data_IF_301126353151
#
_entry.id   IF_301126353151
#
_cell.length_a   1.000
_cell.length_b   1.000
_cell.length_c   1.000
_cell.angle_alpha   90.00
_cell.angle_beta   90.00
_cell.angle_gamma   90.00
#
_symmetry.space_group_name_H-M   'P 1'
#
loop_
_entity.id
_entity.type
_entity.pdbx_description
1 polymer ?
#
# COMPACT_ATOMS: atom_id res chain seq x y z
N UNK A 1 46.09 37.74 8.51
CA UNK A 1 44.71 37.34 9.31
C UNK A 1 44.08 36.18 9.48
N UNK A 2 43.73 35.92 10.42
CA UNK A 2 43.70 34.72 11.09
C UNK A 2 42.57 34.85 12.35
N UNK A 3 41.45 34.22 11.91
CA UNK A 3 40.81 34.00 13.70
C UNK A 3 39.58 32.72 13.41
N UNK A 4 39.34 31.52 14.05
CA UNK A 4 38.75 30.80 14.24
C UNK A 4 37.24 31.30 15.08
N UNK A 5 35.99 30.82 14.73
CA UNK A 5 35.06 30.59 15.81
C UNK A 5 34.50 29.74 15.96
N UNK A 6 34.60 29.26 17.09
CA UNK A 6 33.70 27.46 17.89
C UNK A 6 33.06 28.23 19.06
N UNK A 7 32.25 27.60 19.44
CA UNK A 7 31.03 27.39 20.75
C UNK A 7 29.72 27.78 20.64
N UNK A 8 28.85 26.85 21.12
CA UNK A 8 27.68 26.99 20.96
C UNK A 8 26.67 27.45 22.35
N UNK A 9 25.92 28.21 22.05
CA UNK A 9 24.71 28.76 23.44
C UNK A 9 24.58 27.86 24.28
N UNK A 10 24.86 27.98 25.69
CA UNK A 10 23.98 27.59 26.10
C UNK A 10 22.94 27.99 26.56
N UNK A 11 21.96 26.87 27.29
CA UNK A 11 20.30 27.34 27.65
C UNK A 11 20.13 26.75 29.10
N UNK A 12 20.05 27.38 30.15
CA UNK A 12 19.64 26.71 31.40
C UNK A 12 19.17 28.12 31.78
N UNK A 13 17.81 28.12 32.26
CA UNK A 13 16.88 29.12 33.43
C UNK A 13 15.88 28.26 33.76
N UNK A 14 16.30 27.93 35.11
CA UNK A 14 14.97 27.24 35.82
C UNK A 14 14.07 27.52 36.08
N UNK A 15 12.94 26.63 36.40
CA UNK A 15 11.42 26.98 36.51
C UNK A 15 10.97 26.84 38.08
N UNK A 16 11.19 27.56 39.22
CA UNK A 16 10.60 27.42 40.70
C UNK A 16 9.33 28.29 40.72
N UNK A 17 8.25 27.09 40.38
CA UNK A 17 6.67 27.97 40.69
C UNK A 17 6.32 26.92 41.99
N UNK A 18 6.33 27.24 42.89
CA UNK A 18 5.80 25.85 44.12
C UNK A 18 4.63 26.82 44.58
N UNK A 19 3.27 26.33 44.86
CA UNK A 19 2.65 27.05 45.86
C UNK A 19 2.55 26.75 47.71
N UNK A 20 2.58 27.71 47.67
CA UNK A 20 2.42 27.12 49.63
C UNK A 20 1.28 27.41 50.08
N UNK A 21 0.98 26.17 51.04
CA UNK A 21 -0.23 26.45 52.04
C UNK A 21 -0.04 27.15 53.17
N UNK A 22 -1.14 27.85 53.22
CA UNK A 22 -1.10 28.67 54.41
C UNK A 22 -1.61 27.69 55.82
N UNK A 23 -0.57 27.94 56.77
CA UNK A 23 -1.15 27.49 58.10
C UNK A 23 -1.23 28.73 59.06
N UNK A 24 -2.12 28.74 59.91
CA UNK A 24 -2.83 29.79 60.88
C UNK A 24 -2.96 28.48 62.46
N UNK A 25 -2.02 28.74 63.13
CA UNK A 25 -1.20 29.41 64.58
C UNK A 25 -2.05 30.24 65.16
N UNK A 26 -3.09 29.69 66.21
CA UNK A 26 -3.51 30.72 67.21
C UNK A 26 -3.81 29.57 68.72
N UNK A 27 -3.17 30.67 69.49
CA UNK A 27 -2.49 30.88 70.93
C UNK A 27 -3.12 32.17 70.90
N UNK A 28 -3.37 32.26 72.61
CA UNK A 28 -3.15 31.53 73.70
C UNK A 28 -4.61 31.68 74.71
N UNK A 29 -4.80 31.09 75.68
CA UNK A 29 -5.44 31.74 77.09
C UNK A 29 -5.35 31.00 78.04
N UNK A 30 -4.46 30.92 79.36
CA UNK A 30 -4.26 30.15 80.54
C UNK A 30 -5.12 31.02 81.74
N UNK A 31 -5.64 30.54 82.17
CA UNK A 31 -5.98 30.84 83.52
C UNK A 31 -6.65 29.37 85.27
N UNK A 32 -5.54 30.03 86.31
CA UNK A 32 -5.68 28.67 86.84
C UNK A 32 -6.87 28.79 88.17
N UNK A 33 -7.31 28.00 88.62
CA UNK A 33 -7.89 28.03 90.23
C UNK A 33 -7.77 26.53 90.34
N UNK A 34 -8.00 26.59 92.34
CA UNK A 34 -7.70 25.69 93.25
C UNK A 34 -9.00 25.88 94.42
N UNK A 35 -9.01 24.52 95.26
CA UNK A 35 -8.16 24.21 95.91
C UNK A 35 -8.91 22.54 95.71
N UNK A 36 -9.35 21.70 96.87
CA UNK A 36 -8.76 20.18 97.07
C UNK A 36 -10.40 19.34 96.77
N UNK A 37 -9.55 17.83 97.10
CA UNK A 37 -9.96 16.75 97.82
C UNK A 37 -11.23 16.47 97.74
N UNK A 38 -11.00 14.83 96.96
CA UNK A 38 -11.19 13.60 97.61
C UNK A 38 -13.02 13.51 98.38
N UNK A 39 -13.36 12.45 97.94
CA UNK A 39 -13.58 10.89 98.50
C UNK A 39 -14.06 9.67 97.45
N UNK A 40 -13.89 8.67 98.10
CA UNK A 40 -13.93 7.62 97.04
C UNK A 40 -15.42 6.75 97.07
N UNK A 41 -15.03 6.03 96.21
CA UNK A 41 -16.39 5.16 95.97
C UNK A 41 -16.27 4.41 94.76
N UNK A 42 -16.22 2.82 94.44
CA UNK A 42 -16.06 1.82 93.51
C UNK A 42 -16.79 2.08 92.34
N UNK A 43 -16.27 0.90 91.49
CA UNK A 43 -16.60 -0.08 90.93
C UNK A 43 -16.78 -0.50 88.88
N UNK A 44 -16.67 -1.46 88.40
CA UNK A 44 -17.28 -1.77 87.20
C UNK A 44 -16.19 -1.24 86.04
N UNK A 45 -15.45 -2.39 85.81
CA UNK A 45 -14.05 -2.38 84.62
C UNK A 45 -15.24 -2.18 82.74
N UNK A 46 -15.28 -1.27 82.62
CA UNK A 46 -15.58 -0.99 81.26
C UNK A 46 -14.49 -0.92 80.26
N UNK A 47 -14.44 -2.46 79.85
CA UNK A 47 -13.16 -2.80 78.31
C UNK A 47 -14.07 -2.10 77.01
N UNK A 48 -14.09 -0.52 77.03
CA UNK A 48 -14.04 -0.04 76.03
C UNK A 48 -13.13 -0.82 74.78
N UNK A 49 -13.62 -1.42 74.14
CA UNK A 49 -13.51 -2.21 72.70
C UNK A 49 -13.09 -0.60 71.84
N UNK A 50 -11.68 0.26 72.28
CA UNK A 50 -11.86 1.11 71.09
C UNK A 50 -10.89 0.50 69.70
N UNK A 51 -11.87 0.27 69.00
CA UNK A 51 -11.96 0.14 67.86
C UNK A 51 -11.93 1.18 67.11
N UNK A 52 -10.11 1.08 66.88
CA UNK A 52 -9.61 2.19 66.34
C UNK A 52 -10.00 1.83 64.51
N UNK A 53 -11.11 2.84 63.31
CA UNK A 53 -11.46 2.50 62.23
C UNK A 53 -9.94 2.78 61.74
N UNK A 54 -9.46 1.86 61.50
CA UNK A 54 -8.09 1.69 60.34
C UNK A 54 -9.08 1.45 59.18
N UNK A 55 -9.28 3.13 58.47
CA UNK A 55 -9.82 2.73 57.44
C UNK A 55 -8.77 2.83 56.56
N UNK A 56 -8.23 1.66 56.30
CA UNK A 56 -6.86 1.78 55.06
C UNK A 56 -7.26 2.12 53.81
N UNK A 57 -7.65 3.32 53.30
CA UNK A 57 -7.82 3.84 52.01
C UNK A 57 -6.91 3.06 51.36
N UNK A 58 -7.02 1.71 50.53
CA UNK A 58 -5.71 1.62 49.91
C UNK A 58 -6.37 2.16 48.34
N UNK A 59 -5.26 3.34 48.30
CA UNK A 59 -5.86 3.86 46.81
C UNK A 59 -5.16 3.08 46.01
N UNK A 60 -5.88 2.02 45.34
CA UNK A 60 -5.90 1.57 43.72
C UNK A 60 -5.45 1.99 42.65
N UNK A 61 -4.06 2.24 42.29
CA UNK A 61 -4.18 2.99 41.25
C UNK A 61 -4.25 2.10 40.02
N UNK A 62 -5.11 2.84 39.26
CA UNK A 62 -5.90 1.82 38.47
C UNK A 62 -5.00 1.19 37.10
N UNK A 63 -4.19 -0.32 37.43
CA UNK A 63 -3.28 -1.23 36.69
C UNK A 63 -2.10 -0.14 36.31
N UNK A 64 -1.02 -0.35 37.55
CA UNK A 64 0.15 0.00 37.31
C UNK A 64 0.96 -1.35 36.49
N UNK A 65 -0.16 -2.23 35.90
CA UNK A 65 1.02 -3.27 35.29
C UNK A 65 -0.06 -3.07 33.71
N UNK A 66 0.68 -3.54 33.05
CA UNK A 66 0.58 -3.16 31.35
C UNK A 66 -0.77 -5.05 31.06
N UNK A 67 -1.27 -3.90 30.63
CA UNK A 67 -2.95 -5.10 30.30
C UNK A 67 -2.45 -6.50 29.94
N UNK A 68 -2.45 -7.45 30.58
CA UNK A 68 -2.21 -8.91 30.26
C UNK A 68 -2.30 -9.51 29.60
N UNK A 69 -3.46 -8.85 28.58
CA UNK A 69 -3.90 -9.72 26.86
C UNK A 69 -3.98 -8.44 26.04
N UNK A 70 -2.97 -7.22 25.99
CA UNK A 70 -2.17 -6.96 24.84
C UNK A 70 -1.48 -7.34 24.17
N UNK A 71 -1.97 -8.06 23.07
CA UNK A 71 -1.24 -8.27 21.89
C UNK A 71 -0.46 -7.12 21.59
N UNK A 72 1.10 -7.50 21.32
CA UNK A 72 2.08 -6.48 20.83
C UNK A 72 1.42 -5.92 19.44
N UNK A 73 1.17 -4.68 19.66
CA UNK A 73 1.04 -3.93 18.10
C UNK A 73 1.66 -3.41 17.38
N UNK A 74 2.62 -4.16 17.83
CA UNK A 74 4.23 -3.57 16.64
C UNK A 74 4.08 -4.31 15.51
N UNK A 75 3.85 -3.52 14.40
CA UNK A 75 3.54 -4.22 12.55
C UNK A 75 5.73 -4.23 12.35
N UNK A 76 5.35 -5.63 11.83
CA UNK A 76 6.79 -5.99 10.94
C UNK A 76 7.35 -5.07 10.38
N UNK A 77 8.62 -4.72 10.57
CA UNK A 77 9.86 -3.68 9.61
C UNK A 77 9.05 -3.68 8.56
N UNK A 78 9.10 -2.48 7.49
CA UNK A 78 8.58 -2.44 6.35
C UNK A 78 9.71 -2.00 5.41
N UNK A 79 11.09 -2.73 5.97
CA UNK A 79 12.41 -2.56 5.14
C UNK A 79 12.50 -1.47 4.51
N UNK A 80 11.51 -0.21 4.56
CA UNK A 80 12.80 1.02 3.86
C UNK A 80 13.78 1.28 3.70
N UNK A 81 14.09 2.71 3.25
CA UNK A 81 15.59 3.32 2.92
C UNK A 81 16.56 2.93 2.03
N UNK A 82 17.82 2.78 1.65
CA UNK A 82 18.54 2.79 0.44
C UNK A 82 18.36 1.57 0.23
N UNK A 83 18.28 1.06 -1.15
CA UNK A 83 19.04 -0.56 -1.96
C UNK A 83 19.81 -0.56 -2.15
N UNK A 84 20.07 0.80 -3.15
CA UNK A 84 21.30 1.33 -3.99
C UNK A 84 22.60 2.09 -3.70
N UNK A 85 23.03 1.89 -3.24
CA UNK A 85 24.50 3.35 -2.29
C UNK A 85 25.09 3.99 -3.30
N UNK A 86 25.57 5.29 -3.18
CA UNK A 86 26.25 6.04 -4.21
C UNK A 86 27.11 5.38 -4.67
N UNK A 87 27.55 5.34 -6.40
CA UNK A 87 28.27 4.86 -6.97
C UNK A 87 28.82 3.66 -7.65
N UNK A 88 27.27 2.97 -7.21
CA UNK A 88 26.66 1.21 -7.52
C UNK A 88 26.13 1.40 -8.69
N UNK A 89 26.66 0.37 -9.89
CA UNK A 89 25.49 0.41 -11.20
C UNK A 89 24.39 -0.41 -11.04
N UNK A 90 23.37 0.10 -12.07
CA UNK A 90 22.30 0.17 -12.08
C UNK A 90 21.72 0.17 -13.74
N UNK A 91 20.56 -1.39 -13.54
CA UNK A 91 19.78 -1.17 -14.53
C UNK A 91 18.59 -0.82 -14.76
N UNK A 92 17.81 -0.28 -15.66
CA UNK A 92 16.74 0.19 -15.75
C UNK A 92 15.56 -0.82 -14.99
N UNK A 93 14.57 -0.10 -14.16
CA UNK A 93 13.66 -0.86 -12.90
C UNK A 93 14.10 -1.84 -11.92
N UNK A 94 15.75 -0.71 -11.51
CA UNK A 94 16.31 -1.37 -10.25
C UNK A 94 15.77 -0.25 -9.56
N UNK A 95 15.04 -0.66 -8.16
CA UNK A 95 14.87 0.20 -6.90
C UNK A 95 15.88 0.49 -6.05
N UNK A 96 16.43 2.25 -6.05
CA UNK A 96 17.39 2.48 -5.57
C UNK A 96 16.86 2.83 -3.89
N UNK A 97 15.70 3.64 -4.03
CA UNK A 97 15.40 3.97 -2.14
C UNK A 97 14.04 3.68 -2.17
N UNK A 98 13.78 3.13 -1.38
CA UNK A 98 11.77 2.96 -0.77
C UNK A 98 12.03 3.70 0.33
N UNK A 99 10.90 4.37 0.14
CA UNK A 99 10.46 5.80 1.44
C UNK A 99 9.11 5.94 1.72
N UNK A 100 8.57 6.73 2.62
CA UNK A 100 7.25 7.17 2.85
C UNK A 100 7.33 8.77 2.66
N UNK A 101 6.75 9.23 2.00
CA UNK A 101 6.91 10.85 1.62
C UNK A 101 8.36 10.96 0.49
N UNK A 102 8.93 12.02 -0.18
CA UNK A 102 9.71 12.23 -0.50
C UNK A 102 10.85 12.91 0.39
N UNK A 103 11.56 11.98 1.07
CA UNK A 103 12.59 12.22 1.32
C UNK A 103 13.44 13.03 0.71
N UNK A 104 14.13 11.49 -0.48
CA UNK A 104 14.40 11.93 -1.38
C UNK A 104 13.84 12.20 -2.47
N UNK A 105 13.98 12.97 -3.72
CA UNK A 105 13.09 13.21 -4.81
C UNK A 105 14.24 12.84 -6.13
N UNK A 106 13.50 12.36 -7.23
CA UNK A 106 13.81 11.76 -8.49
C UNK A 106 14.50 12.98 -8.75
N UNK A 107 16.22 12.64 -9.05
CA UNK A 107 16.73 13.13 -10.24
C UNK A 107 16.74 13.04 -11.50
N UNK A 108 17.95 13.37 -12.00
CA UNK A 108 18.45 12.86 -13.72
C UNK A 108 18.12 11.45 -13.60
N UNK A 109 17.60 10.71 -14.43
CA UNK A 109 17.56 8.99 -14.95
C UNK A 109 16.89 8.79 -14.00
N UNK A 110 16.28 8.91 -13.36
CA UNK A 110 15.78 8.78 -12.30
C UNK A 110 13.87 8.41 -12.50
N UNK A 111 12.99 7.85 -12.06
CA UNK A 111 11.66 8.00 -11.84
C UNK A 111 11.35 7.80 -10.44
N UNK A 112 9.92 8.22 -10.04
CA UNK A 112 9.36 7.85 -8.79
C UNK A 112 7.94 6.88 -8.51
N UNK A 113 7.75 5.62 -8.25
CA UNK A 113 6.63 5.04 -7.90
C UNK A 113 5.75 5.42 -7.13
N UNK A 114 4.14 4.92 -7.81
CA UNK A 114 2.96 5.29 -6.82
C UNK A 114 3.25 5.43 -5.31
N UNK A 115 4.17 4.67 -4.19
CA UNK A 115 4.61 4.56 -3.29
C UNK A 115 5.83 5.21 -2.73
N UNK A 116 6.26 6.22 -3.63
CA UNK A 116 7.10 6.88 -3.55
C UNK A 116 8.92 6.28 -3.44
N UNK A 117 8.90 5.02 -4.29
CA UNK A 117 10.08 4.51 -4.30
C UNK A 117 10.47 5.13 -5.51
N UNK A 118 12.01 5.66 -5.50
CA UNK A 118 12.64 5.87 -6.46
C UNK A 118 13.13 4.66 -7.05
N UNK A 119 13.59 4.55 -8.33
CA UNK A 119 13.99 3.69 -9.34
C UNK A 119 14.78 3.91 -10.40
N UNK A 120 16.03 3.50 -11.07
CA UNK A 120 16.31 3.60 -12.43
C UNK A 120 15.71 3.50 -13.52
N UNK A 121 15.58 4.85 -14.45
CA UNK A 121 15.12 4.67 -16.02
C UNK A 121 16.13 3.95 -16.91
N UNK A 122 17.45 4.45 -16.37
CA UNK A 122 18.68 4.09 -17.68
C UNK A 122 19.51 3.69 -16.71
N UNK A 123 20.58 2.79 -17.31
CA UNK A 123 21.36 2.00 -17.58
C UNK A 123 22.92 2.50 -16.80
N UNK A 124 23.69 2.74 -15.85
CA UNK A 124 24.45 3.73 -14.78
C UNK A 124 24.69 3.45 -13.54
N UNK A 125 25.06 4.70 -12.99
CA UNK A 125 25.67 4.89 -11.70
C UNK A 125 25.01 5.76 -10.79
N UNK A 126 24.54 5.53 -9.54
CA UNK A 126 23.35 6.28 -8.54
C UNK A 126 24.39 7.12 -8.01
N UNK A 127 24.03 8.40 -8.00
CA UNK A 127 24.37 9.45 -7.33
C UNK A 127 23.24 10.76 -6.38
N UNK A 128 23.53 10.74 -5.17
CA UNK A 128 22.97 11.59 -4.14
C UNK A 128 23.44 12.30 -4.39
N UNK A 129 22.70 13.89 -4.70
CA UNK A 129 23.40 15.44 -4.50
C UNK A 129 21.79 16.27 -3.89
N UNK A 130 22.35 17.56 -3.94
CA UNK A 130 21.63 18.84 -3.80
C UNK A 130 21.30 19.32 -5.19
N UNK A 131 20.55 20.26 -5.88
CA UNK A 131 20.41 21.03 -6.87
C UNK A 131 20.00 22.25 -5.98
N UNK A 132 20.83 23.19 -5.81
CA UNK A 132 19.87 24.66 -5.22
C UNK A 132 19.26 25.29 -6.59
N UNK A 133 19.90 25.23 -7.63
CA UNK A 133 19.41 25.78 -8.73
C UNK A 133 17.93 25.53 -9.22
N UNK A 134 17.52 24.61 -8.72
CA UNK A 134 16.38 24.28 -8.80
C UNK A 134 15.93 24.62 -8.04
N UNK A 135 15.80 24.00 -6.72
CA UNK A 135 15.36 23.58 -5.37
C UNK A 135 16.23 23.55 -4.17
N UNK A 136 16.40 24.65 -3.46
CA UNK A 136 17.67 25.44 -2.26
C UNK A 136 17.38 24.00 -1.56
N UNK A 137 16.34 23.32 -1.21
CA UNK A 137 15.94 22.45 0.28
C UNK A 137 16.03 21.24 -0.29
N UNK A 138 15.61 20.71 -1.43
CA UNK A 138 15.60 19.17 -2.31
C UNK A 138 16.65 18.67 -2.10
N UNK A 139 16.87 17.22 -1.91
CA UNK A 139 17.44 15.81 -1.84
C UNK A 139 16.98 15.03 -3.03
N UNK A 140 18.20 14.99 -4.27
CA UNK A 140 17.70 14.34 -5.05
C UNK A 140 18.70 12.91 -4.95
N UNK A 141 17.76 11.79 -5.92
CA UNK A 141 18.91 10.86 -6.51
C UNK A 141 18.90 10.59 -7.91
N UNK A 142 19.83 10.62 -8.69
CA UNK A 142 20.08 10.31 -9.89
C UNK A 142 20.92 9.38 -10.71
N UNK A 143 21.30 9.21 -12.05
CA UNK A 143 21.59 7.78 -12.36
C UNK A 143 22.83 9.03 -13.51
N UNK A 144 24.29 8.94 -13.52
CA UNK A 144 25.12 8.91 -14.31
C UNK A 144 25.08 7.87 -15.25
N UNK A 145 24.81 8.00 -16.76
CA UNK A 145 25.80 7.13 -17.38
C UNK A 145 26.94 6.46 -17.34
N UNK A 146 28.70 7.82 -16.69
CA UNK A 146 29.44 7.43 -16.75
C UNK A 146 30.13 7.09 -14.82
N UNK A 147 30.93 6.51 -14.52
CA UNK A 147 31.31 6.38 -12.88
C UNK A 147 31.82 7.53 -12.50
N UNK A 148 32.61 8.26 -13.28
CA UNK A 148 33.02 9.53 -12.58
C UNK A 148 31.61 10.64 -13.06
N UNK A 149 31.00 10.77 -13.65
CA UNK A 149 29.83 11.52 -13.46
C UNK A 149 29.17 12.33 -12.64
N UNK A 150 29.49 13.86 -12.23
CA UNK A 150 28.74 14.12 -11.51
C UNK A 150 27.25 14.71 -11.56
N UNK A 151 26.36 14.75 -10.51
CA UNK A 151 25.54 15.38 -11.02
C UNK A 151 25.22 16.76 -9.41
N UNK A 152 24.71 17.56 -9.50
CA UNK A 152 23.46 18.52 -10.86
C UNK A 152 24.12 18.48 -12.35
N UNK A 153 23.74 18.22 -13.38
CA UNK A 153 23.95 18.69 -14.35
C UNK A 153 24.16 20.35 -14.99
N UNK A 154 25.28 21.09 -14.87
CA UNK A 154 24.53 22.88 -14.83
C UNK A 154 23.68 23.13 -16.16
N UNK A 155 23.29 23.97 -15.62
CA UNK A 155 21.83 24.18 -16.62
C UNK A 155 22.18 24.69 -18.08
N UNK A 156 23.46 24.92 -18.75
CA UNK A 156 23.41 25.50 -20.03
C UNK A 156 24.21 24.22 -20.87
N UNK A 157 24.49 23.49 -19.95
CA UNK A 157 25.13 22.22 -20.65
C UNK A 157 24.34 21.09 -21.37
N UNK A 158 24.66 20.69 -22.47
CA UNK A 158 23.78 19.79 -23.53
C UNK A 158 23.55 18.71 -22.69
N UNK A 159 21.80 18.13 -22.35
CA UNK A 159 21.79 16.78 -21.93
C UNK A 159 22.08 15.45 -22.74
N UNK A 160 23.23 14.77 -21.32
CA UNK A 160 23.78 13.39 -21.99
C UNK A 160 22.66 12.55 -22.03
N UNK A 161 22.37 11.51 -22.87
CA UNK A 161 21.59 11.02 -23.10
C UNK A 161 21.99 9.73 -23.96
N UNK A 162 21.70 8.18 -23.98
CA UNK A 162 22.15 6.98 -24.14
C UNK A 162 20.99 6.35 -25.45
N UNK A 163 21.51 6.16 -26.66
CA UNK A 163 20.34 5.83 -27.76
C UNK A 163 20.25 4.31 -27.16
N UNK A 164 20.61 3.39 -26.29
CA UNK A 164 20.33 2.16 -26.19
C UNK A 164 20.17 1.43 -27.29
N UNK A 165 20.52 1.51 -28.63
CA UNK A 165 20.10 0.46 -29.50
C UNK A 165 20.82 -0.07 -30.04
N UNK A 166 20.92 -1.21 -30.74
CA UNK A 166 22.44 -2.10 -31.96
C UNK A 166 21.73 -1.50 -33.41
N UNK A 167 22.96 -1.51 -34.30
CA UNK A 167 22.49 -1.76 -35.30
C UNK A 167 22.01 -3.18 -35.95
N UNK A 168 21.40 -3.29 -36.16
CA UNK A 168 21.12 -4.88 -36.79
C UNK A 168 20.72 -4.69 -38.55
N UNK A 169 21.41 -5.50 -39.46
CA UNK A 169 21.32 -5.64 -40.39
C UNK A 169 20.20 -5.61 -41.15
N UNK A 170 19.34 -5.21 -42.34
CA UNK A 170 18.00 -5.29 -42.24
C UNK A 170 17.97 -6.68 -43.04
N UNK A 171 17.62 -7.80 -42.73
CA UNK A 171 17.24 -9.08 -43.36
C UNK A 171 16.14 -8.75 -44.77
N UNK A 172 16.55 -8.34 -45.67
CA UNK A 172 15.92 -8.38 -46.99
C UNK A 172 15.01 -10.29 -46.95
N UNK A 173 14.10 -10.09 -46.38
CA UNK A 173 12.91 -10.87 -46.97
C UNK A 173 12.47 -10.73 -48.28
N UNK A 174 13.28 -11.57 -49.58
CA UNK A 174 12.86 -11.80 -50.37
C UNK A 174 11.73 -12.08 -50.55
N UNK A 175 10.61 -11.36 -51.05
CA UNK A 175 8.87 -12.08 -50.74
C UNK A 175 9.37 -13.44 -51.44
N UNK A 176 8.67 -14.52 -50.74
CA UNK A 176 8.41 -15.76 -51.80
C UNK A 176 7.11 -15.40 -52.84
N UNK A 177 7.72 -16.04 -53.70
CA UNK A 177 7.57 -15.49 -55.37
C UNK A 177 6.01 -15.70 -55.06
N UNK A 178 5.10 -14.69 -55.26
CA UNK A 178 3.45 -14.75 -55.07
C UNK A 178 3.34 -15.29 -56.39
N UNK A 179 2.78 -16.82 -56.16
CA UNK A 179 2.44 -17.83 -57.21
C UNK A 179 0.97 -17.39 -57.36
N UNK A 180 0.54 -16.62 -58.63
CA UNK A 180 -0.60 -16.73 -59.28
C UNK A 180 -1.88 -15.86 -58.79
N UNK A 181 -1.23 -14.46 -58.51
CA UNK A 181 -1.88 -13.43 -58.65
C UNK A 181 -1.30 -12.95 -59.68
N UNK A 182 -2.15 -13.86 -60.96
CA UNK A 182 -2.34 -13.29 -62.51
C UNK A 182 -3.10 -12.25 -62.18
N UNK A 183 -2.60 -10.28 -62.46
CA UNK A 183 -3.30 -9.61 -62.82
C UNK A 183 -4.16 -9.77 -63.97
N UNK A 184 -5.52 -9.64 -63.88
CA UNK A 184 -6.87 -9.78 -64.74
C UNK A 184 -6.53 -8.30 -65.94
N UNK A 185 -5.05 -8.54 -66.57
CA UNK A 185 -5.67 -7.27 -67.55
C UNK A 185 -6.20 -7.95 -68.81
N UNK A 186 -7.51 -8.09 -68.14
CA UNK A 186 -8.71 -8.62 -69.98
C UNK A 186 -8.62 -7.10 -70.34
N UNK A 187 -8.45 -7.22 -71.32
CA UNK A 187 -8.53 -6.06 -72.74
C UNK A 187 -10.35 -6.24 -73.06
N UNK A 188 -11.05 -5.18 -72.84
CA UNK A 188 -12.24 -4.69 -72.93
C UNK A 188 -12.64 -4.78 -74.54
N UNK A 189 -13.00 -5.99 -74.99
CA UNK A 189 -13.96 -6.13 -76.16
C UNK A 189 -15.07 -6.92 -75.93
N UNK A 190 -16.17 -6.48 -75.96
CA UNK A 190 -17.14 -7.65 -75.98
C UNK A 190 -17.89 -7.98 -74.92
N UNK A 191 -18.51 -7.71 -74.20
CA UNK A 191 -19.64 -8.29 -73.18
C UNK A 191 -19.40 -8.28 -71.84
N UNK A 192 -19.53 -7.93 -70.93
CA UNK A 192 -19.38 -8.22 -69.64
C UNK A 192 -20.70 -9.24 -68.98
N UNK A 193 -20.07 -10.43 -68.76
CA UNK A 193 -20.31 -12.04 -68.15
C UNK A 193 -19.92 -11.94 -66.65
N UNK A 194 -20.31 -11.05 -65.90
CA UNK A 194 -20.04 -11.52 -64.67
C UNK A 194 -20.51 -13.35 -64.35
N UNK A 195 -19.84 -13.77 -64.40
CA UNK A 195 -20.36 -15.50 -63.56
C UNK A 195 -20.03 -15.55 -62.17
N UNK A 196 -20.98 -15.35 -61.77
CA UNK A 196 -21.25 -15.48 -60.39
C UNK A 196 -20.01 -16.71 -59.55
N UNK A 197 -19.24 -16.73 -59.08
CA UNK A 197 -18.49 -17.64 -58.65
C UNK A 197 -19.32 -18.33 -57.12
N UNK A 198 -19.79 -19.23 -57.25
CA UNK A 198 -20.40 -19.93 -56.00
C UNK A 198 -20.09 -19.57 -54.82
N UNK A 199 -20.57 -19.90 -53.71
CA UNK A 199 -20.26 -19.36 -52.48
C UNK A 199 -20.12 -20.34 -51.68
N UNK A 200 -18.59 -20.80 -52.33
CA UNK A 200 -17.91 -22.34 -51.88
C UNK A 200 -17.98 -22.39 -49.63
N UNK A 201 -19.01 -23.18 -49.75
CA UNK A 201 -19.68 -23.42 -48.30
C UNK A 201 -18.19 -23.64 -47.38
N UNK A 202 -17.52 -22.74 -47.39
CA UNK A 202 -16.16 -22.45 -46.40
C UNK A 202 -16.78 -22.93 -45.14
N UNK A 203 -16.72 -24.24 -44.56
CA UNK A 203 -16.81 -25.70 -43.15
C UNK A 203 -15.73 -25.08 -43.16
N UNK A 204 -14.96 -24.12 -42.55
CA UNK A 204 -13.93 -23.56 -42.45
C UNK A 204 -13.68 -24.23 -40.76
N UNK A 205 -13.84 -25.68 -40.41
CA UNK A 205 -12.95 -26.23 -39.30
C UNK A 205 -11.77 -26.48 -39.60
N UNK A 206 -11.08 -24.93 -39.65
CA UNK A 206 -9.71 -25.08 -39.76
C UNK A 206 -8.98 -26.73 -38.30
N UNK A 207 -8.66 -27.81 -39.23
CA UNK A 207 -8.00 -28.93 -37.85
C UNK A 207 -6.23 -28.48 -37.79
N UNK A 208 -6.50 -27.83 -36.32
CA UNK A 208 -5.31 -27.14 -35.68
C UNK A 208 -4.73 -28.43 -35.49
N UNK A 209 -3.37 -28.75 -34.96
CA UNK A 209 -2.52 -29.50 -34.23
C UNK A 209 -2.84 -29.59 -32.84
N UNK A 210 -2.35 -30.73 -32.29
CA UNK A 210 -3.30 -31.43 -30.78
C UNK A 210 -2.47 -29.67 -30.01
N UNK A 211 -3.75 -29.23 -29.00
CA UNK A 211 -2.91 -28.20 -28.07
C UNK A 211 -3.48 -26.98 -28.48
N UNK A 212 -3.75 -26.65 -30.17
CA UNK A 212 -4.22 -25.24 -30.32
C UNK A 212 -5.94 -25.18 -30.61
N UNK A 213 -6.72 -25.34 -29.82
CA UNK A 213 -7.57 -25.44 -29.65
C UNK A 213 -8.26 -23.78 -29.74
N UNK A 214 -9.13 -23.78 -30.68
CA UNK A 214 -9.60 -22.39 -31.86
C UNK A 214 -10.54 -22.14 -30.71
N UNK A 215 -10.07 -20.42 -30.53
CA UNK A 215 -10.54 -19.27 -29.96
C UNK A 215 -11.20 -18.37 -30.50
N UNK A 216 -12.61 -18.05 -30.31
CA UNK A 216 -13.27 -17.34 -30.68
C UNK A 216 -12.64 -15.51 -30.06
N UNK A 217 -12.77 -14.71 -31.07
CA UNK A 217 -11.96 -13.25 -31.01
C UNK A 217 -12.76 -12.57 -29.60
N UNK A 218 -11.82 -12.07 -29.44
CA UNK A 218 -11.87 -11.40 -28.06
C UNK A 218 -13.48 -10.48 -28.38
N UNK A 219 -12.85 -9.98 -29.29
CA UNK A 219 -15.12 -9.57 -29.62
C UNK A 219 -16.52 -9.62 -29.75
N UNK A 220 -15.82 -10.78 -30.59
CA UNK A 220 -17.09 -12.14 -31.00
C UNK A 220 -17.29 -12.47 -29.19
N UNK A 221 -16.27 -13.01 -28.49
CA UNK A 221 -16.55 -13.50 -27.03
C UNK A 221 -17.59 -12.31 -26.37
N UNK A 222 -17.13 -10.87 -26.41
CA UNK A 222 -18.09 -9.92 -25.75
C UNK A 222 -19.36 -9.78 -26.31
N UNK A 223 -19.66 -10.34 -27.92
CA UNK A 223 -21.29 -9.82 -28.36
C UNK A 223 -21.90 -11.48 -27.62
N UNK A 224 -21.17 -12.42 -26.61
CA UNK A 224 -22.00 -13.46 -26.43
C UNK A 224 -23.39 -13.35 -25.80
N UNK A 225 -23.64 -12.12 -24.93
CA UNK A 225 -25.06 -11.66 -24.49
C UNK A 225 -25.51 -11.61 -25.91
N UNK A 226 -25.18 -10.84 -26.40
CA UNK A 226 -26.31 -10.23 -27.83
C UNK A 226 -26.85 -11.44 -28.05
N UNK A 227 -25.69 -12.54 -28.94
CA UNK A 227 -26.26 -13.56 -29.63
C UNK A 227 -27.06 -14.24 -28.55
N UNK A 228 -26.94 -14.19 -27.39
CA UNK A 228 -27.68 -14.87 -26.80
C UNK A 228 -29.37 -13.99 -26.33
N UNK A 229 -29.68 -13.03 -27.19
CA UNK A 229 -30.46 -12.22 -26.75
C UNK A 229 -30.73 -11.98 -24.91
N UNK A 230 -29.80 -11.94 -24.34
CA UNK A 230 -29.39 -11.54 -22.67
C UNK A 230 -29.76 -9.97 -22.70
N UNK A 231 -30.68 -9.81 -22.98
CA UNK A 231 -31.06 -7.81 -22.65
C UNK A 231 -30.99 -7.72 -20.86
N UNK A 232 -29.72 -6.47 -20.83
CA UNK A 232 -29.84 -6.10 -19.19
C UNK A 232 -31.86 -5.93 -18.40
N UNK A 233 -31.98 -6.30 -17.69
CA UNK A 233 -33.17 -6.11 -17.08
C UNK A 233 -32.85 -4.78 -16.42
N UNK A 234 -34.01 -3.77 -16.99
CA UNK A 234 -34.39 -2.13 -16.81
C UNK A 234 -34.57 -2.20 -15.32
N UNK A 235 -34.00 -1.27 -14.54
CA UNK A 235 -33.81 -1.15 -13.59
C UNK A 235 -35.20 -0.30 -12.78
N UNK A 236 -35.88 -1.01 -11.95
CA UNK A 236 -37.37 -0.22 -10.98
C UNK A 236 -36.75 0.31 -10.02
N UNK A 237 -36.98 1.34 -9.59
CA UNK A 237 -36.37 2.78 -8.64
C UNK A 237 -37.92 2.22 -7.50
N UNK A 238 -38.96 2.06 -7.63
CA UNK A 238 -39.95 1.37 -6.79
C UNK A 238 -40.12 0.31 -6.19
N UNK A 239 -39.30 -0.70 -6.38
CA UNK A 239 -39.42 -2.28 -6.24
C UNK A 239 -38.36 -2.43 -4.68
N UNK A 240 -38.56 -1.87 -3.93
CA UNK A 240 -37.63 -1.58 -2.40
C UNK A 240 -37.56 -2.80 -2.05
N UNK A 241 -38.40 -4.13 -2.20
CA UNK A 241 -37.55 -5.30 -1.60
C UNK A 241 -36.96 -6.51 -2.44
N UNK A 242 -37.34 -5.87 -4.08
CA UNK A 242 -36.52 -6.61 -4.73
C UNK A 242 -35.44 -7.28 -4.25
N UNK A 243 -34.39 -6.21 -4.19
CA UNK A 243 -33.07 -6.42 -3.15
C UNK A 243 -33.00 -7.54 -2.05
N UNK A 244 -33.85 -7.68 -1.52
CA UNK A 244 -33.85 -8.51 -0.16
C UNK A 244 -34.47 -10.36 -0.57
N UNK A 245 -35.43 -10.16 -1.74
CA UNK A 245 -35.95 -11.02 -2.53
C UNK A 245 -34.69 -11.72 -3.31
N UNK A 246 -33.88 -10.65 -4.36
CA UNK A 246 -32.22 -11.29 -4.89
C UNK A 246 -31.74 -11.54 -3.53
N UNK A 247 -31.37 -10.98 -2.28
CA UNK A 247 -30.41 -11.77 -1.17
C UNK A 247 -30.86 -13.09 -0.99
N UNK A 248 -32.27 -13.59 -0.52
CA UNK A 248 -32.64 -14.51 0.11
C UNK A 248 -32.51 -15.71 -1.05
N UNK A 249 -32.94 -15.54 -2.46
CA UNK A 249 -33.10 -16.89 -3.43
C UNK A 249 -31.40 -16.76 -3.90
N UNK A 250 -30.46 -15.64 -3.77
CA UNK A 250 -28.83 -16.01 -3.82
C UNK A 250 -28.29 -17.25 -2.66
N UNK A 251 -29.24 -17.28 -1.47
CA UNK A 251 -28.69 -17.83 -0.56
C UNK A 251 -29.40 -19.12 -0.29
N UNK A 252 -30.21 -19.08 -1.09
CA UNK A 252 -31.00 -20.74 -0.98
C UNK A 252 -30.53 -21.66 -2.21
N UNK A 253 -29.93 -20.85 -3.62
CA UNK A 253 -28.95 -21.10 -4.49
C UNK A 253 -28.01 -22.19 -3.97
N UNK A 254 -27.06 -21.00 -2.85
CA UNK A 254 -26.55 -21.66 -2.48
C UNK A 254 -26.04 -22.20 -1.27
N UNK A 255 -27.46 -22.89 -1.02
CA UNK A 255 -27.52 -23.63 0.08
C UNK A 255 -27.80 -24.80 -0.35
N UNK A 256 -28.54 -24.69 -1.80
CA UNK A 256 -28.62 -26.32 -2.92
C UNK A 256 -27.10 -26.36 -3.77
N UNK A 257 -26.36 -25.44 -3.81
CA UNK A 257 -25.13 -26.19 -4.30
C UNK A 257 -24.07 -26.92 -3.40
N UNK A 258 -24.25 -25.89 -2.22
CA UNK A 258 -23.81 -26.91 -1.17
C UNK A 258 -24.13 -28.52 -0.95
N UNK A 259 -25.57 -28.28 -0.58
CA UNK A 259 -26.07 -29.76 -0.81
C UNK A 259 -25.55 -30.38 -1.82
N UNK A 260 -25.73 -30.48 -3.11
CA UNK A 260 -25.27 -31.17 -4.48
C UNK A 260 -23.96 -31.53 -4.23
N UNK A 261 -23.00 -30.64 -4.17
CA UNK A 261 -21.62 -31.01 -3.33
C UNK A 261 -21.28 -32.00 -2.71
N UNK A 262 -22.21 -31.86 -1.45
CA UNK A 262 -22.04 -32.76 -0.21
C UNK A 262 -22.96 -33.88 -0.85
N UNK A 263 -23.80 -34.10 -1.37
CA UNK A 263 -24.24 -35.66 -2.18
C UNK A 263 -23.64 -36.23 -3.14
N UNK A 264 -22.37 -35.36 -4.11
CA UNK A 264 -21.84 -35.69 -4.88
C UNK A 264 -19.93 -36.05 -4.71
N UNK A 265 -20.02 -35.64 -2.78
CA UNK A 265 -18.78 -36.04 -2.10
C UNK A 265 -19.18 -37.46 -1.61
N UNK A 266 -20.46 -37.56 -0.67
CA UNK A 266 -20.85 -39.02 -0.23
C UNK A 266 -20.99 -39.71 -1.07
N UNK A 267 -21.57 -39.74 -2.12
CA UNK A 267 -21.80 -40.60 -3.56
C UNK A 267 -20.02 -41.59 -3.64
N UNK A 268 -19.09 -40.64 -4.40
CA UNK A 268 -17.70 -40.40 -4.42
C UNK A 268 -17.04 -41.29 -3.14
N UNK A 269 -17.57 -41.27 -2.10
CA UNK A 269 -16.81 -42.27 -1.01
C UNK A 269 -17.57 -43.35 -0.82
N UNK A 270 -18.82 -44.04 -1.49
CA UNK A 270 -19.10 -44.94 -1.15
C UNK A 270 -18.86 -45.94 -2.31
N UNK A 271 -18.08 -45.86 -3.40
CA UNK A 271 -17.30 -46.64 -4.26
C UNK A 271 -15.92 -46.98 -4.19
N UNK A 272 -15.49 -47.52 -2.94
CA UNK A 272 -14.34 -47.63 -2.68
C UNK A 272 -14.61 -48.53 -1.46
N UNK A 273 -14.78 -49.32 -1.70
CA UNK A 273 -14.32 -51.10 -1.28
C UNK A 273 -14.63 -52.00 -2.31
#
# INVERSE_FOLDING_TARGET
MLQQRLIAPFRVLERAIGPTLRSTQSIPRSSPSIIPRSIISASAPAFSNRLFPLSQVRHASHASQGTANRHSRDPAGKRLGAKRSGGEYVVPGCIIFRQRGTKWFPGENCAMGRDHTIYATEAGYVRYYLNPELHSERKYIGVCFEKDGKLPTPRNAPSRRKLNRVAVPRIETVPAPIAGQSDLVASIEDGVKVSSVEAVNAESGSQLRPGYMYREANWQIGRAAEKAGITAKQYSRNNRWLAWRKRKARAERAAQMKSLKNKKKASKGKGGR
#
